data_IF_817786564996
#
_entry.id   IF_817786564996
#
_cell.length_a   1.000
_cell.length_b   1.000
_cell.length_c   1.000
_cell.angle_alpha   90.00
_cell.angle_beta   90.00
_cell.angle_gamma   90.00
#
_symmetry.space_group_name_H-M   'P 1'
#
loop_
_entity.id
_entity.type
_entity.pdbx_description
1 polymer ?
#
# COMPACT_ATOMS: atom_id res chain seq x y z
N UNK A 1 -60.02 28.14 -1.06
CA UNK A 1 -61.24 27.61 -2.08
C UNK A 1 -60.56 26.76 -2.72
N UNK A 2 -60.72 24.84 -3.06
CA UNK A 2 -60.50 23.82 -4.08
C UNK A 2 -58.88 23.18 -3.54
N UNK A 3 -59.25 22.64 -3.26
CA UNK A 3 -58.81 20.95 -2.99
C UNK A 3 -58.77 20.53 -4.82
N UNK A 4 -58.22 18.97 -5.04
CA UNK A 4 -57.59 18.17 -4.39
C UNK A 4 -57.39 17.25 -5.75
N UNK A 5 -56.40 16.37 -6.08
CA UNK A 5 -56.71 15.30 -6.52
C UNK A 5 -55.53 13.98 -5.99
N UNK A 6 -56.25 13.11 -5.69
CA UNK A 6 -56.04 11.85 -5.20
C UNK A 6 -55.28 11.19 -6.65
N UNK A 7 -54.29 10.36 -7.11
CA UNK A 7 -54.02 9.34 -7.54
C UNK A 7 -53.55 7.85 -6.48
N UNK A 8 -53.85 7.23 -6.19
CA UNK A 8 -54.09 5.75 -6.27
C UNK A 8 -53.86 5.15 -7.51
N UNK A 9 -52.75 4.26 -7.45
CA UNK A 9 -53.12 2.82 -8.39
C UNK A 9 -51.13 2.36 -8.43
N UNK A 10 -50.95 1.57 -7.92
CA UNK A 10 -51.41 -0.06 -8.16
C UNK A 10 -50.32 -0.75 -7.76
N UNK A 11 -50.45 -1.69 -6.85
CA UNK A 11 -49.81 -2.95 -6.48
C UNK A 11 -49.17 -3.45 -7.88
N UNK A 12 -48.20 -4.41 -8.32
CA UNK A 12 -47.95 -5.46 -8.75
C UNK A 12 -46.66 -6.05 -8.18
N UNK A 13 -47.11 -6.67 -7.67
CA UNK A 13 -46.45 -8.27 -7.00
C UNK A 13 -46.22 -9.28 -8.15
N UNK A 14 -44.81 -9.17 -8.65
CA UNK A 14 -44.26 -10.55 -9.79
C UNK A 14 -43.30 -11.11 -8.60
N UNK A 15 -43.92 -12.08 -8.24
CA UNK A 15 -43.02 -13.09 -7.62
C UNK A 15 -42.58 -14.10 -8.97
N UNK A 16 -41.21 -14.03 -9.45
CA UNK A 16 -40.83 -15.07 -10.22
C UNK A 16 -39.41 -16.23 -9.56
N UNK A 17 -40.23 -17.25 -9.29
CA UNK A 17 -39.56 -18.04 -8.52
C UNK A 17 -38.27 -18.80 -9.92
N UNK A 18 -37.04 -18.57 -8.99
CA UNK A 18 -36.42 -19.43 -10.15
C UNK A 18 -35.66 -20.44 -9.38
N UNK A 19 -36.30 -21.63 -10.28
CA UNK A 19 -35.78 -22.75 -9.79
C UNK A 19 -34.09 -23.20 -9.95
N UNK A 20 -33.77 -23.85 -8.53
CA UNK A 20 -32.57 -24.55 -8.49
C UNK A 20 -32.13 -25.26 -9.39
N UNK A 21 -31.10 -24.95 -10.49
CA UNK A 21 -30.72 -25.84 -11.11
C UNK A 21 -29.13 -26.60 -10.67
N UNK A 22 -29.91 -27.65 -10.48
CA UNK A 22 -28.43 -28.99 -9.91
C UNK A 22 -27.65 -29.71 -11.27
N UNK A 23 -26.46 -28.73 -11.42
CA UNK A 23 -25.73 -29.56 -12.42
C UNK A 23 -25.03 -30.47 -11.66
N UNK A 24 -25.13 -31.82 -11.93
CA UNK A 24 -24.22 -32.82 -11.28
C UNK A 24 -23.26 -33.06 -12.34
N UNK A 25 -21.92 -32.31 -12.06
CA UNK A 25 -20.95 -32.17 -13.02
C UNK A 25 -20.17 -33.71 -12.54
N UNK A 26 -20.06 -34.29 -13.59
CA UNK A 26 -18.91 -35.64 -13.88
C UNK A 26 -17.72 -35.21 -13.68
N UNK A 27 -17.17 -36.43 -13.16
CA UNK A 27 -15.44 -36.77 -12.77
C UNK A 27 -15.35 -36.86 -14.40
N UNK A 28 -14.26 -36.24 -14.36
CA UNK A 28 -13.55 -36.59 -16.09
C UNK A 28 -11.94 -36.28 -15.45
N UNK A 29 -11.08 -37.10 -15.22
CA UNK A 29 -10.12 -37.18 -14.98
C UNK A 29 -9.00 -36.22 -16.18
N UNK A 30 -8.96 -35.30 -15.94
CA UNK A 30 -7.93 -34.91 -17.03
C UNK A 30 -6.57 -34.88 -16.67
N UNK A 31 -5.30 -35.81 -16.92
CA UNK A 31 -4.11 -35.05 -16.57
C UNK A 31 -3.71 -34.05 -16.63
N UNK A 32 -2.88 -33.18 -15.77
CA UNK A 32 -2.50 -31.54 -15.71
C UNK A 32 -0.94 -31.78 -15.63
N UNK A 33 -0.56 -31.21 -17.24
CA UNK A 33 1.33 -31.87 -16.87
C UNK A 33 1.51 -30.85 -15.66
N UNK A 34 2.72 -31.40 -14.47
CA UNK A 34 3.14 -30.63 -13.99
C UNK A 34 4.12 -29.44 -14.27
N UNK A 35 3.61 -28.27 -13.51
CA UNK A 35 4.01 -26.84 -13.98
C UNK A 35 4.96 -27.11 -12.74
N UNK A 36 6.42 -26.90 -12.81
CA UNK A 36 7.66 -26.51 -12.46
C UNK A 36 6.86 -25.49 -11.39
N UNK A 37 6.89 -25.59 -10.09
CA UNK A 37 6.71 -24.76 -9.21
C UNK A 37 8.07 -23.90 -9.13
N UNK A 38 8.79 -22.73 -9.72
CA UNK A 38 9.32 -21.73 -8.90
C UNK A 38 8.75 -21.18 -7.79
N UNK A 39 10.06 -22.57 -6.93
CA UNK A 39 9.77 -21.81 -5.05
C UNK A 39 10.60 -20.27 -5.01
N UNK A 40 9.21 -19.33 -5.02
CA UNK A 40 10.04 -18.14 -5.14
C UNK A 40 9.69 -18.08 -3.23
N UNK A 41 11.05 -17.86 -2.78
CA UNK A 41 11.73 -17.12 -0.97
C UNK A 41 10.87 -16.91 -0.96
N UNK A 42 10.28 -16.92 0.09
CA UNK A 42 8.94 -16.06 0.88
C UNK A 42 10.06 -14.96 1.23
N UNK A 43 9.13 -14.23 0.71
CA UNK A 43 9.49 -11.96 0.96
C UNK A 43 8.90 -12.48 2.50
N UNK A 44 9.50 -11.99 3.32
CA UNK A 44 9.27 -11.17 4.47
C UNK A 44 8.04 -10.64 5.00
N UNK A 45 7.09 -11.54 5.46
CA UNK A 45 5.89 -10.77 5.50
C UNK A 45 5.36 -9.64 6.44
N UNK A 46 7.03 -9.35 6.75
CA UNK A 46 6.75 -7.53 7.88
C UNK A 46 7.13 -6.41 7.65
N UNK A 47 7.64 -6.81 5.89
CA UNK A 47 7.82 -5.38 5.31
C UNK A 47 7.51 -4.82 4.75
N UNK A 48 6.86 -3.08 5.60
CA UNK A 48 5.74 -2.52 4.50
C UNK A 48 6.68 -1.79 3.70
N UNK A 49 6.35 -1.76 2.61
CA UNK A 49 6.72 -0.81 1.23
C UNK A 49 5.94 0.53 1.64
N UNK A 50 6.87 1.30 1.64
CA UNK A 50 6.52 2.91 1.73
C UNK A 50 7.31 3.23 0.02
N UNK A 51 8.37 2.85 -0.50
CA UNK A 51 8.40 3.14 -1.70
C UNK A 51 9.43 2.46 -2.58
N UNK A 52 9.20 1.74 -3.55
CA UNK A 52 9.91 0.82 -4.44
C UNK A 52 10.58 1.50 -5.87
N UNK A 53 11.67 1.50 -5.92
CA UNK A 53 12.39 1.78 -7.42
C UNK A 53 11.51 3.20 -7.12
N UNK A 54 11.37 4.46 -6.95
CA UNK A 54 10.99 5.63 -7.09
C UNK A 54 12.07 6.18 -7.94
N UNK A 55 12.01 6.90 -8.89
CA UNK A 55 12.73 8.39 -9.31
C UNK A 55 12.59 9.64 -8.92
N UNK A 56 13.62 10.01 -8.79
CA UNK A 56 13.94 11.78 -8.33
C UNK A 56 12.95 12.01 -6.48
N UNK A 57 12.35 13.28 -6.56
CA UNK A 57 11.63 13.78 -5.50
C UNK A 57 10.60 13.30 -5.07
N UNK A 58 10.25 12.92 -3.79
CA UNK A 58 8.96 12.51 -3.60
C UNK A 58 8.84 13.02 -2.29
N UNK A 59 7.10 13.70 -1.97
CA UNK A 59 6.72 14.00 -0.58
C UNK A 59 5.67 12.89 -0.28
N UNK A 60 5.37 12.00 0.44
CA UNK A 60 3.81 11.11 0.98
C UNK A 60 3.34 11.32 2.54
N UNK A 61 2.60 11.00 2.57
CA UNK A 61 2.48 10.69 3.80
C UNK A 61 2.11 9.39 3.91
N UNK A 62 2.83 8.83 5.69
CA UNK A 62 2.82 7.59 5.45
C UNK A 62 2.33 7.86 7.26
N UNK A 63 1.49 6.69 7.88
CA UNK A 63 1.30 6.34 9.40
C UNK A 63 2.40 5.39 9.65
N UNK A 64 2.63 5.84 10.99
CA UNK A 64 3.65 5.10 11.87
C UNK A 64 2.86 4.67 13.29
N UNK A 65 3.24 3.63 14.01
CA UNK A 65 2.92 3.28 15.32
C UNK A 65 4.17 4.05 16.10
N UNK A 66 3.82 4.63 17.52
CA UNK A 66 4.52 4.75 18.26
C UNK A 66 5.60 3.92 18.50
N UNK A 67 6.72 3.86 19.04
CA UNK A 67 8.00 3.06 19.41
C UNK A 67 8.99 2.79 18.54
N UNK A 68 9.90 2.22 18.46
CA UNK A 68 11.05 1.94 17.75
C UNK A 68 10.47 1.24 16.14
N UNK A 69 11.25 2.22 15.04
CA UNK A 69 11.01 1.59 13.68
C UNK A 69 12.31 1.82 12.80
N UNK A 70 12.18 0.73 12.48
CA UNK A 70 12.95 0.48 11.63
C UNK A 70 12.99 0.48 9.98
N UNK A 71 13.87 1.41 9.04
CA UNK A 71 13.38 1.92 7.73
C UNK A 71 15.01 1.21 7.12
N UNK A 72 14.74 0.39 6.21
CA UNK A 72 15.83 0.32 4.97
C UNK A 72 15.55 0.68 3.71
N UNK A 73 16.63 1.19 3.90
CA UNK A 73 17.24 2.50 2.63
C UNK A 73 17.64 1.45 1.36
N UNK A 74 17.69 2.23 -0.09
CA UNK A 74 18.32 1.88 -1.04
C UNK A 74 18.30 3.08 -2.03
N UNK A 75 19.25 3.61 -2.53
CA UNK A 75 19.32 4.67 -3.45
C UNK A 75 20.22 4.15 -4.89
N UNK A 76 19.94 4.41 -5.66
CA UNK A 76 21.05 4.28 -7.12
C UNK A 76 20.93 5.66 -7.22
N UNK A 77 22.59 6.03 -7.93
CA UNK A 77 22.79 7.42 -8.25
C UNK A 77 23.99 8.20 -7.71
N UNK A 78 24.55 9.13 -8.53
CA UNK A 78 26.00 9.90 -7.75
C UNK A 78 25.41 10.75 -7.39
N UNK A 79 23.79 11.83 -7.55
CA UNK A 79 23.78 12.97 -6.82
C UNK A 79 24.08 12.84 -5.18
N UNK A 80 23.39 13.90 -4.53
CA UNK A 80 22.96 14.12 -3.01
C UNK A 80 21.20 13.06 -3.01
N UNK A 81 21.61 12.34 -1.88
CA UNK A 81 19.93 11.88 -1.56
C UNK A 81 19.69 12.13 -0.22
N UNK A 82 18.69 13.03 0.47
CA UNK A 82 18.55 13.09 1.39
C UNK A 82 16.90 12.95 1.63
N UNK A 83 16.58 12.07 2.82
CA UNK A 83 15.40 11.46 3.46
C UNK A 83 14.90 11.73 4.77
N UNK A 84 13.97 12.62 4.79
CA UNK A 84 13.89 13.00 6.28
C UNK A 84 12.45 12.68 6.52
N UNK A 85 12.04 12.59 7.69
CA UNK A 85 10.67 12.61 8.34
C UNK A 85 10.28 13.39 8.97
N UNK A 86 9.01 14.01 8.53
CA UNK A 86 8.32 15.49 9.25
C UNK A 86 7.28 14.97 9.99
N UNK A 87 7.24 15.63 11.01
CA UNK A 87 5.73 15.80 12.05
C UNK A 87 4.65 16.00 10.87
N UNK A 88 3.17 16.12 11.18
CA UNK A 88 2.38 16.77 10.59
C UNK A 88 1.94 18.51 10.27
N UNK A 89 3.10 18.87 11.19
CA UNK A 89 2.91 20.47 11.31
C UNK A 89 4.33 20.81 10.19
N UNK A 90 4.82 19.45 10.13
CA UNK A 90 6.00 20.18 8.82
C UNK A 90 7.11 20.26 9.84
N UNK A 91 7.36 19.82 10.89
CA UNK A 91 8.46 20.14 11.92
C UNK A 91 9.35 19.12 11.73
N UNK A 92 10.51 19.11 11.53
CA UNK A 92 11.44 17.93 11.35
C UNK A 92 11.36 16.94 12.46
N UNK A 93 11.35 15.71 12.18
CA UNK A 93 10.98 14.40 13.51
C UNK A 93 12.57 13.73 13.24
N UNK A 94 13.23 13.30 12.40
CA UNK A 94 14.39 12.33 12.32
C UNK A 94 15.15 12.49 10.57
N UNK A 95 16.84 12.71 10.41
CA UNK A 95 16.89 12.70 8.86
C UNK A 95 16.96 11.15 8.96
N UNK A 96 16.38 10.47 7.99
CA UNK A 96 16.46 8.88 7.62
C UNK A 96 18.20 8.84 7.01
N UNK A 97 18.05 9.71 5.98
CA UNK A 97 19.62 9.72 5.51
C UNK A 97 19.94 11.04 4.71
N UNK A 98 21.32 11.40 4.63
CA UNK A 98 21.64 11.98 3.65
C UNK A 98 23.23 12.05 3.60
N UNK A 99 23.28 11.47 2.17
CA UNK A 99 24.30 11.22 1.82
C UNK A 99 24.77 11.72 0.11
N UNK A 100 25.66 11.46 -0.10
CA UNK A 100 25.78 11.95 -2.11
C UNK A 100 26.88 10.43 -2.49
N UNK A 101 25.95 9.98 -3.84
CA UNK A 101 26.88 8.69 -4.35
C UNK A 101 25.38 7.61 -3.99
N UNK A 102 25.25 6.39 -4.34
CA UNK A 102 24.94 5.51 -4.12
C UNK A 102 24.81 4.78 -2.64
N UNK A 103 23.83 4.65 -2.23
CA UNK A 103 23.40 4.23 -0.39
C UNK A 103 23.00 3.12 0.01
N UNK A 104 23.06 2.35 0.90
CA UNK A 104 22.04 0.93 1.11
C UNK A 104 22.47 0.75 2.82
N UNK A 105 21.34 1.12 3.03
CA UNK A 105 21.47 0.79 4.53
C UNK A 105 20.41 1.03 5.73
N UNK A 106 19.95 0.69 7.03
CA UNK A 106 19.26 1.13 7.75
C UNK A 106 19.14 2.13 8.71
N UNK A 107 18.00 2.49 8.93
CA UNK A 107 18.14 3.62 10.01
C UNK A 107 16.76 3.25 11.18
N UNK A 108 17.33 3.30 12.51
CA UNK A 108 16.11 2.95 13.49
C UNK A 108 15.89 4.38 14.20
N UNK A 109 14.19 4.61 14.15
CA UNK A 109 14.11 6.18 15.00
C UNK A 109 12.86 5.36 16.31
N UNK A 110 12.80 6.69 17.00
CA UNK A 110 11.76 6.42 17.84
C UNK A 110 10.71 6.88 17.51
N UNK A 111 9.66 6.22 17.06
CA UNK A 111 8.37 7.38 16.62
C UNK A 111 7.73 7.49 18.06
N UNK A 112 7.59 8.82 18.15
CA UNK A 112 6.90 9.42 19.33
C UNK A 112 5.74 9.38 19.67
N UNK A 113 4.57 9.13 18.77
CA UNK A 113 2.94 9.37 18.46
C UNK A 113 2.63 8.41 17.10
N UNK A 114 1.37 7.52 17.70
CA UNK A 114 0.65 6.55 16.72
C UNK A 114 0.08 7.85 15.82
N UNK A 115 0.76 8.06 14.66
CA UNK A 115 0.10 9.26 13.55
C UNK A 115 0.72 9.19 12.82
N UNK A 116 -0.28 10.02 11.34
CA UNK A 116 0.40 10.35 10.10
C UNK A 116 1.80 11.28 10.26
N UNK A 117 2.74 10.90 9.84
CA UNK A 117 3.85 11.31 9.32
C UNK A 117 4.17 11.89 7.51
N UNK A 118 4.96 13.05 7.42
CA UNK A 118 5.22 13.19 6.01
C UNK A 118 7.09 12.73 5.79
N UNK A 119 7.25 11.97 4.82
CA UNK A 119 8.16 11.55 4.29
C UNK A 119 8.51 12.30 3.24
N UNK A 120 9.80 13.20 3.21
CA UNK A 120 10.08 14.25 1.84
C UNK A 120 11.47 13.88 1.68
N UNK A 121 11.13 13.30 0.50
CA UNK A 121 13.05 12.54 -0.24
C UNK A 121 13.13 13.38 -1.77
N UNK A 122 14.63 13.91 -1.47
CA UNK A 122 14.97 14.82 -2.18
C UNK A 122 16.00 13.98 -2.57
N UNK A 123 16.12 13.85 -4.31
CA UNK A 123 17.09 13.42 -4.86
C UNK A 123 16.68 13.09 -6.79
N UNK A 124 17.90 12.82 -7.39
CA UNK A 124 17.77 12.55 -8.91
C UNK A 124 17.81 11.15 -9.39
N UNK A 125 18.26 10.42 -8.15
CA UNK A 125 18.11 8.74 -9.06
C UNK A 125 17.04 8.06 -8.37
N UNK A 126 17.37 6.76 -8.40
CA UNK A 126 16.24 5.48 -8.24
C UNK A 126 16.70 5.38 -6.71
N UNK A 127 15.32 5.28 -5.97
CA UNK A 127 15.49 4.80 -4.58
C UNK A 127 14.02 4.24 -4.07
N UNK A 128 14.41 3.49 -2.79
CA UNK A 128 13.55 2.08 -2.01
C UNK A 128 13.60 2.97 -0.34
N UNK A 129 12.46 2.78 0.22
CA UNK A 129 11.93 2.79 1.39
C UNK A 129 11.12 1.35 2.19
N UNK A 130 11.54 0.97 2.80
CA UNK A 130 10.63 -0.06 2.95
C UNK A 130 10.78 0.04 4.78
N UNK A 131 10.18 0.11 5.59
CA UNK A 131 9.84 -0.12 7.16
C UNK A 131 9.73 -2.03 7.47
N UNK A 132 10.44 -1.77 8.36
CA UNK A 132 10.51 -3.28 9.13
C UNK A 132 10.10 -3.39 10.15
#
# INVERSE_FOLDING_TARGET
MKNPTKYIISLLIVASLFSCNFYKAKKEKKNIPETTTTTEKPEPKDQYRIAENYTGNKTQIIDLIAGPATFEIKYEGSSQFRAVLLNNNGSLLDTLVNVSGSYKGEKSINVPQTTSYILDVKTKGVWSIYRK
#
